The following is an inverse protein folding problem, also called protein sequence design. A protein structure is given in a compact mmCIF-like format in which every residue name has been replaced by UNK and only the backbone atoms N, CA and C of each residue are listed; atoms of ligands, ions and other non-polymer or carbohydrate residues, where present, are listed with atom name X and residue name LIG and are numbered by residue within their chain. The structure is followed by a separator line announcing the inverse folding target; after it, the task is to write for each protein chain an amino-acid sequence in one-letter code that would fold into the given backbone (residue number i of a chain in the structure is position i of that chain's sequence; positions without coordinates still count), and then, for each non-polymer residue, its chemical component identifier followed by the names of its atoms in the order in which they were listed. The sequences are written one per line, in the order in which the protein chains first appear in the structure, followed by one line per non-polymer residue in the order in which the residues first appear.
data_IF_847147696893
#
_entry.id   IF_847147696893
#
_cell.length_a   1.000
_cell.length_b   1.000
_cell.length_c   1.000
_cell.angle_alpha   90.00
_cell.angle_beta   90.00
_cell.angle_gamma   90.00
#
_symmetry.space_group_name_H-M   'P 1'
#
loop_
_entity.id
_entity.type
_entity.pdbx_description
1 polymer ?
#
# COMPACT_ATOMS: atom_id res chain seq x y z
N UNK A 1 -16.40 -4.37 -6.08
CA UNK A 1 -17.70 -5.27 -7.03
C UNK A 1 -18.31 -6.42 -6.30
N UNK A 2 -18.22 -6.15 -5.27
CA UNK A 2 -19.32 -7.15 -4.07
C UNK A 2 -18.92 -9.37 -4.52
N UNK A 3 -17.77 -9.17 -5.04
CA UNK A 3 -16.72 -10.28 -4.81
C UNK A 3 -16.99 -10.82 -6.59
N UNK A 4 -18.06 -9.66 -7.27
CA UNK A 4 -17.41 -10.27 -8.86
C UNK A 4 -16.27 -9.59 -9.53
N UNK A 5 -15.74 -10.65 -10.01
CA UNK A 5 -14.07 -10.42 -10.99
C UNK A 5 -13.21 -10.87 -9.57
N UNK A 6 -13.51 -12.07 -8.92
CA UNK A 6 -12.43 -11.81 -8.17
C UNK A 6 -11.18 -12.84 -8.45
N UNK A 7 -11.21 -13.27 -9.72
CA UNK A 7 -10.09 -13.86 -10.33
C UNK A 7 -9.40 -12.92 -11.08
N UNK A 8 -9.66 -11.68 -11.29
CA UNK A 8 -9.19 -10.41 -11.98
C UNK A 8 -7.93 -9.74 -11.52
N UNK A 9 -6.69 -9.72 -11.45
CA UNK A 9 -5.84 -8.77 -10.92
C UNK A 9 -6.33 -7.54 -10.60
N UNK A 10 -6.91 -6.93 -11.02
CA UNK A 10 -7.61 -5.49 -11.05
C UNK A 10 -8.52 -5.52 -9.16
N UNK A 11 -8.59 -7.02 -8.65
CA UNK A 11 -9.41 -6.94 -8.10
C UNK A 11 -9.07 -8.04 -6.94
N UNK A 12 -7.72 -8.23 -6.93
CA UNK A 12 -6.50 -8.88 -6.24
C UNK A 12 -7.00 -8.24 -4.75
N UNK A 13 -7.13 -8.90 -3.56
CA UNK A 13 -7.27 -8.42 -2.18
C UNK A 13 -6.40 -8.99 -1.24
N UNK A 14 -5.07 -8.95 -1.38
CA UNK A 14 -4.07 -9.63 -0.47
C UNK A 14 -4.07 -9.33 0.93
N UNK A 15 -5.22 -8.51 1.45
CA UNK A 15 -4.82 -8.32 3.30
C UNK A 15 -6.45 -8.99 2.99
N UNK A 16 -7.41 -9.83 2.20
CA UNK A 16 -8.49 -10.22 2.58
C UNK A 16 -10.11 -9.44 3.34
N UNK A 17 -9.70 -8.48 2.78
CA UNK A 17 -10.56 -7.30 3.31
C UNK A 17 -11.96 -7.57 2.93
N UNK A 18 -12.05 -7.60 1.77
CA UNK A 18 -13.62 -8.42 1.56
C UNK A 18 -14.20 -9.09 2.02
N UNK A 19 -13.65 -9.98 3.13
CA UNK A 19 -14.48 -11.11 3.63
C UNK A 19 -15.11 -10.17 5.48
N UNK A 20 -14.14 -9.06 5.38
CA UNK A 20 -14.23 -8.40 6.70
C UNK A 20 -15.46 -7.03 6.39
N UNK A 21 -16.00 -7.16 5.31
CA UNK A 21 -16.90 -6.37 4.90
C UNK A 21 -15.90 -4.96 4.49
N UNK A 22 -14.54 -4.71 3.55
CA UNK A 22 -14.55 -3.34 3.70
C UNK A 22 -14.46 -3.46 2.35
N UNK A 23 -15.02 -2.63 1.54
CA UNK A 23 -15.26 -2.08 0.22
C UNK A 23 -14.14 -1.86 -0.19
N UNK A 24 -12.90 -1.31 -0.08
CA UNK A 24 -11.88 -0.37 0.03
C UNK A 24 -10.93 -1.77 -0.03
N UNK A 25 -10.86 -2.94 -0.72
CA UNK A 25 -10.16 -4.20 -0.40
C UNK A 25 -8.48 -4.05 -1.40
N UNK A 26 -8.47 -2.89 -2.18
CA UNK A 26 -7.69 -2.52 -2.98
C UNK A 26 -7.79 -0.76 -3.20
N UNK A 27 -6.44 -0.29 -3.39
CA UNK A 27 -6.15 1.51 -3.57
C UNK A 27 -7.04 1.85 -4.55
N UNK A 28 -7.90 1.26 -5.71
CA UNK A 28 -8.39 2.02 -7.05
C UNK A 28 -9.97 1.38 -6.22
N UNK A 29 -10.12 0.55 -5.60
CA UNK A 29 -11.94 0.38 -4.92
C UNK A 29 -11.75 1.48 -3.59
N UNK A 30 -10.68 2.22 -2.92
CA UNK A 30 -10.61 2.94 -1.80
C UNK A 30 -10.97 4.31 -2.50
N UNK A 31 -9.81 4.57 -3.04
CA UNK A 31 -10.24 5.53 -3.99
C UNK A 31 -11.70 6.52 -4.81
N UNK A 32 -12.02 5.01 -5.28
CA UNK A 32 -13.12 5.44 -5.75
C UNK A 32 -14.24 5.70 -4.74
N UNK A 33 -14.17 5.07 -3.26
CA UNK A 33 -15.16 5.49 -2.90
C UNK A 33 -15.14 6.78 -1.80
N UNK A 34 -13.52 6.66 -1.83
CA UNK A 34 -13.04 8.53 -1.33
C UNK A 34 -13.32 9.53 -1.76
N UNK A 35 -13.28 9.38 -2.99
CA UNK A 35 -13.94 10.11 -4.40
C UNK A 35 -15.09 11.11 -4.04
N UNK A 36 -15.66 9.71 -4.35
CA UNK A 36 -17.58 10.01 -3.94
C UNK A 36 -18.02 10.27 -2.86
N UNK A 37 -17.52 10.19 -1.57
CA UNK A 37 -17.69 10.85 -0.37
C UNK A 37 -17.21 12.30 -0.78
N UNK A 38 -15.88 12.56 -1.04
CA UNK A 38 -15.51 13.79 -1.09
C UNK A 38 -16.30 14.85 -1.96
N UNK A 39 -16.74 13.86 -2.96
CA UNK A 39 -17.92 15.15 -3.78
C UNK A 39 -19.21 15.07 -3.14
N UNK A 40 -19.89 13.97 -2.56
CA UNK A 40 -20.92 14.08 -1.67
C UNK A 40 -21.64 14.91 -0.48
N UNK A 41 -20.01 14.47 0.28
CA UNK A 41 -19.98 15.49 1.47
C UNK A 41 -19.87 16.69 1.85
N UNK A 42 -18.40 17.09 0.69
CA UNK A 42 -17.72 18.22 0.83
C UNK A 42 -17.58 19.11 -0.08
N UNK A 43 -18.52 18.77 -1.10
CA UNK A 43 -18.78 19.37 -2.42
C UNK A 43 -16.99 19.27 -3.31
N UNK A 44 -16.44 18.32 -2.64
CA UNK A 44 -14.50 18.39 -3.58
C UNK A 44 -14.84 17.64 -4.59
N UNK A 45 -14.40 18.10 -5.86
CA UNK A 45 -13.77 17.52 -7.31
C UNK A 45 -12.61 17.20 -6.70
N UNK A 46 -12.44 15.95 -6.05
CA UNK A 46 -11.11 14.93 -5.42
C UNK A 46 -10.80 14.38 -6.77
N UNK A 47 -9.10 14.53 -6.67
CA UNK A 47 -8.80 13.57 -7.49
C UNK A 47 -7.33 13.08 -6.51
N UNK A 48 -6.70 11.74 -7.27
CA UNK A 48 -6.19 11.03 -6.13
C UNK A 48 -4.55 10.48 -7.14
N UNK A 49 -3.60 10.56 -6.59
CA UNK A 49 -2.47 10.13 -7.02
C UNK A 49 -2.27 8.70 -5.86
N UNK A 50 -1.90 7.56 -6.60
CA UNK A 50 -1.76 6.12 -5.74
C UNK A 50 -0.15 5.78 -5.81
N UNK A 51 0.48 5.71 -4.57
CA UNK A 51 1.94 5.17 -4.27
C UNK A 51 1.78 3.36 -4.52
N UNK A 52 3.20 3.58 -5.89
CA UNK A 52 3.65 2.28 -5.88
C UNK A 52 5.02 2.52 -5.96
N UNK A 53 5.64 2.87 -5.33
CA UNK A 53 7.05 2.35 -5.35
C UNK A 53 7.31 0.92 -4.85
N UNK A 54 6.38 0.72 -3.97
CA UNK A 54 6.97 -0.84 -3.55
C UNK A 54 6.07 -1.71 -3.18
N UNK A 55 4.82 -1.90 -4.45
CA UNK A 55 3.52 -2.87 -4.61
C UNK A 55 3.95 -3.88 -5.78
N UNK A 56 4.80 -3.81 -6.22
CA UNK A 56 4.98 -5.11 -7.42
C UNK A 56 5.22 -6.39 -6.68
N UNK A 57 4.70 -6.51 -5.54
CA UNK A 57 4.43 -8.24 -5.23
C UNK A 57 3.39 -7.62 -4.35
N UNK A 58 2.35 -8.28 -4.32
CA UNK A 58 0.85 -8.44 -2.97
C UNK A 58 0.98 -8.89 -1.93
N UNK A 59 1.48 -10.27 -1.89
CA UNK A 59 1.20 -11.40 -1.26
C UNK A 59 2.55 -11.29 -0.46
N UNK A 60 3.23 -10.53 0.02
CA UNK A 60 4.77 -10.68 0.81
C UNK A 60 4.52 -9.76 2.25
N UNK A 61 3.50 -9.77 2.92
CA UNK A 61 3.46 -9.73 4.54
C UNK A 61 2.09 -10.74 4.76
N UNK A 62 2.11 -10.77 6.46
CA UNK A 62 1.40 -11.99 7.11
C UNK A 62 0.16 -10.94 7.39
N UNK A 63 0.51 -10.31 8.07
CA UNK A 63 -0.77 -8.87 8.13
C UNK A 63 -0.36 -7.67 7.33
N UNK A 64 -1.29 -7.30 6.67
CA UNK A 64 -1.65 -5.99 5.92
C UNK A 64 -1.21 -4.49 7.01
N UNK A 65 -1.12 -4.97 8.02
CA UNK A 65 -0.44 -3.75 8.87
C UNK A 65 0.75 -3.73 9.31
N UNK A 66 1.97 -4.32 9.02
CA UNK A 66 2.98 -4.86 8.88
C UNK A 66 2.90 -3.71 7.90
N UNK A 67 4.38 -2.36 8.34
CA UNK A 67 4.29 -1.90 7.06
C UNK A 67 6.09 -1.12 7.36
N UNK A 68 6.96 -1.74 8.20
CA UNK A 68 8.14 -1.31 8.39
C UNK A 68 9.00 -2.20 7.13
N UNK A 69 9.62 -1.96 6.57
CA UNK A 69 10.91 -2.37 5.65
C UNK A 69 10.29 -4.09 5.31
N UNK A 70 9.14 -4.50 4.82
CA UNK A 70 8.56 -5.53 4.36
C UNK A 70 9.64 -6.45 3.54
N UNK A 71 9.71 -7.53 3.67
CA UNK A 71 10.82 -8.55 3.15
C UNK A 71 10.11 -8.99 2.33
N UNK A 72 10.41 -9.04 0.85
CA UNK A 72 9.84 -9.38 -0.65
C UNK A 72 9.38 -8.23 -1.46
N UNK A 73 9.00 -6.90 -0.61
CA UNK A 73 8.67 -6.32 -1.61
C UNK A 73 9.11 -5.99 -2.61
N UNK A 74 8.63 -5.67 -3.58
CA UNK A 74 8.85 -5.40 -5.07
C UNK A 74 8.89 -4.27 -5.13
N UNK A 75 9.49 -3.23 -6.45
CA UNK A 75 8.90 -2.06 -7.49
C UNK A 75 8.13 -2.61 -7.96
N UNK A 76 6.99 -1.57 -7.92
CA UNK A 76 6.01 -1.52 -8.85
C UNK A 76 5.94 -0.80 -9.89
N UNK A 77 4.83 -0.56 -10.71
CA UNK A 77 4.92 0.55 -12.01
C UNK A 77 5.15 1.63 -11.22
N UNK A 78 6.09 2.00 -12.38
CA UNK A 78 7.23 3.69 -12.10
C UNK A 78 6.17 4.77 -12.29
N UNK A 79 6.78 5.58 -11.40
CA UNK A 79 5.92 6.95 -12.22
C UNK A 79 5.74 7.48 -12.86
N UNK A 80 4.35 7.28 -13.70
CA UNK A 80 3.47 7.49 -14.89
C UNK A 80 1.91 8.35 -14.82
N UNK A 81 1.53 8.66 -15.87
CA UNK A 81 0.57 9.24 -15.91
C UNK A 81 -0.76 8.16 -16.62
N UNK A 82 0.18 7.31 -17.29
CA UNK A 82 -1.18 6.32 -18.20
C UNK A 82 -1.16 5.25 -17.07
N UNK A 83 -2.46 5.90 -16.55
CA UNK A 83 -3.09 5.35 -14.99
C UNK A 83 -4.58 4.17 -15.93
N UNK A 84 -5.14 3.21 -15.07
CA UNK A 84 -6.37 2.98 -15.37
C UNK A 84 -7.66 3.19 -15.60
N UNK A 85 -7.83 4.60 -14.44
CA UNK A 85 -8.86 5.37 -14.62
C UNK A 85 -8.36 7.02 -14.34
N UNK A 86 -7.95 7.38 -15.36
CA UNK A 86 -7.51 8.80 -15.59
C UNK A 86 -8.61 10.21 -15.11
N UNK A 87 -9.64 9.67 -15.17
CA UNK A 87 -11.23 10.62 -14.49
C UNK A 87 -10.81 10.73 -12.79
N UNK A 88 -10.12 9.48 -12.36
CA UNK A 88 -9.84 9.51 -11.04
C UNK A 88 -9.01 9.31 -10.26
N UNK A 89 -7.60 9.13 -10.70
CA UNK A 89 -5.83 8.72 -10.62
C UNK A 89 -5.13 9.46 -11.79
N UNK A 90 -4.62 10.69 -11.07
CA UNK A 90 -3.84 11.60 -11.93
C UNK A 90 -2.68 11.02 -12.36
N UNK A 91 -2.32 10.52 -11.41
CA UNK A 91 -0.62 9.61 -11.81
C UNK A 91 -0.88 8.39 -10.39
N UNK A 92 0.10 7.27 -11.30
CA UNK A 92 1.19 6.24 -10.31
C UNK A 92 1.86 7.17 -10.16
N UNK A 93 2.58 7.35 -8.83
CA UNK A 93 4.19 7.66 -8.42
C UNK A 93 4.34 6.96 -6.87
N UNK A 94 5.90 7.18 -7.09
CA UNK A 94 6.84 6.85 -5.98
C UNK A 94 7.17 8.09 -5.12
N UNK A 95 6.03 7.58 -3.93
CA UNK A 95 6.21 8.77 -3.29
C UNK A 95 7.24 8.63 -2.22
N UNK A 96 7.33 7.12 -1.70
CA UNK A 96 8.25 6.71 -0.67
C UNK A 96 9.18 6.03 -1.62
N UNK A 97 10.46 6.61 -1.58
CA UNK A 97 11.51 5.99 -2.22
C UNK A 97 12.06 4.89 -2.18
N UNK A 98 11.95 3.38 -2.90
CA UNK A 98 12.13 2.41 -2.61
C UNK A 98 13.64 2.07 -2.36
N UNK A 99 14.06 1.42 -1.28
CA UNK A 99 15.58 1.26 -0.53
C UNK A 99 15.91 2.22 0.36
N UNK A 100 15.68 3.34 0.76
CA UNK A 100 15.24 4.23 1.91
C UNK A 100 14.49 3.15 3.15
N UNK A 101 14.72 3.03 4.20
CA UNK A 101 14.50 1.82 5.63
C UNK A 101 13.42 2.63 6.00
N UNK A 102 12.33 2.21 6.25
CA UNK A 102 11.03 3.09 7.36
C UNK A 102 11.37 3.02 8.62
N UNK A 103 12.09 2.26 9.42
CA UNK A 103 13.05 2.07 10.68
C UNK A 103 13.88 1.16 10.85
N UNK A 104 14.29 1.01 12.33
CA UNK A 104 15.24 0.47 12.53
C UNK A 104 14.23 -0.79 13.50
N UNK A 105 15.02 -2.01 13.52
CA UNK A 105 14.52 -3.08 14.54
C UNK A 105 15.73 -2.73 15.93
N UNK A 106 15.61 -3.39 16.76
CA UNK A 106 16.42 -2.88 18.26
C UNK A 106 17.60 -3.35 17.97
N UNK A 107 18.45 -3.53 17.11
CA UNK A 107 19.82 -3.52 16.69
C UNK A 107 20.06 -3.19 15.58
N UNK A 108 20.76 -1.87 15.41
CA UNK A 108 21.54 -1.20 13.63
C UNK A 108 22.93 -1.97 13.11
N UNK A 109 22.73 -2.42 12.02
CA UNK A 109 23.31 -3.33 11.48
C UNK A 109 25.33 -3.13 11.93
N UNK A 110 25.72 -1.94 12.47
CA UNK A 110 27.04 -1.77 13.21
C UNK A 110 26.81 -2.98 14.47
N UNK A 111 25.79 -3.70 14.92
CA UNK A 111 25.76 -4.25 16.36
C UNK A 111 25.06 -3.19 17.45
N UNK A 112 25.06 -1.68 17.04
CA UNK A 112 25.00 -0.69 18.40
C UNK A 112 23.27 -0.86 18.83
N UNK A 113 22.49 -0.48 19.74
CA UNK A 113 21.45 -0.25 19.53
C UNK A 113 20.44 1.20 18.85
N UNK A 114 19.32 0.78 18.19
CA UNK A 114 18.93 1.80 17.47
C UNK A 114 17.81 2.85 18.36
N UNK A 115 18.41 3.92 18.53
CA UNK A 115 17.90 5.01 19.15
C UNK A 115 16.62 5.55 19.24
N UNK A 116 15.83 4.95 18.22
CA UNK A 116 14.01 4.61 17.70
C UNK A 116 13.69 3.59 17.33
N UNK A 117 13.81 2.44 18.14
CA UNK A 117 12.99 1.04 17.44
C UNK A 117 11.57 1.24 17.51
N UNK A 118 11.21 0.52 16.28
CA UNK A 118 10.04 0.28 16.28
C UNK A 118 8.99 -1.19 16.39
N UNK A 119 8.35 -1.13 16.80
CA UNK A 119 7.90 -3.19 17.02
C UNK A 119 7.56 -3.12 15.35
N UNK A 120 7.34 -2.65 15.01
CA UNK A 120 6.82 -2.64 13.04
C UNK A 120 8.07 -3.38 12.84
N UNK A 121 8.84 -2.50 12.72
CA UNK A 121 10.21 -3.26 12.77
C UNK A 121 11.13 -4.56 13.10
N UNK A 122 10.45 -5.01 13.95
CA UNK A 122 10.86 -6.29 14.45
C UNK A 122 9.57 -7.63 13.86
N UNK A 123 8.48 -6.74 13.17
CA UNK A 123 7.41 -8.14 12.35
C UNK A 123 8.62 -9.16 11.95
N UNK A 124 7.96 -10.64 11.96
CA UNK A 124 8.48 -11.56 10.73
C UNK A 124 8.50 -11.26 9.36
N UNK A 125 7.96 -10.69 9.07
CA UNK A 125 7.94 -10.00 7.28
C UNK A 125 8.50 -8.75 7.42
N UNK A 126 9.34 -8.52 8.30
CA UNK A 126 10.02 -6.94 8.30
C UNK A 126 11.77 -7.19 8.11
N UNK A 127 12.20 -7.21 7.46
CA UNK A 127 13.99 -6.92 7.36
C UNK A 127 14.72 -6.73 8.38
N UNK A 128 15.58 -7.25 8.54
CA UNK A 128 16.62 -7.46 10.01
C UNK A 128 16.16 -7.62 11.07
N UNK A 129 14.96 -8.55 11.31
CA UNK A 129 14.19 -9.19 12.32
C UNK A 129 14.94 -10.66 12.23
#
# INVERSE_FOLDING_TARGET
LQGKHAGHPCCDDPCGLLAQWNPGNNELNYAKALVAAAGGMLGMDAHVIIDTGRNGVGDHRKSCANWCNPRGAGAGVPSTTNVTNSSLVDAYFWLKAPGESDGCSQTLPNGTACPRPDTMCTSEDSLGT
#
